data_IF_393388187335
#
_entry.id   IF_393388187335
#
_cell.length_a   1.000
_cell.length_b   1.000
_cell.length_c   1.000
_cell.angle_alpha   90.00
_cell.angle_beta   90.00
_cell.angle_gamma   90.00
#
_symmetry.space_group_name_H-M   'P 1'
#
loop_
_entity.id
_entity.type
_entity.pdbx_description
1 polymer ?
#
# COMPACT_ATOMS: atom_id res chain seq x y z
N UNK A 1 7.11 -31.19 29.63
CA UNK A 1 7.24 -29.61 28.96
C UNK A 1 6.80 -29.55 27.25
N UNK A 2 5.78 -28.58 27.15
CA UNK A 2 5.06 -28.62 26.14
C UNK A 2 5.60 -27.39 25.38
N UNK A 3 6.33 -27.12 24.32
CA UNK A 3 6.78 -25.79 23.90
C UNK A 3 5.68 -25.31 22.75
N UNK A 4 5.07 -24.55 23.04
CA UNK A 4 3.64 -23.99 22.23
C UNK A 4 4.47 -23.01 21.58
N UNK A 5 4.99 -22.97 20.03
CA UNK A 5 5.07 -21.90 19.11
C UNK A 5 4.43 -20.88 18.95
N UNK A 6 4.49 -19.70 19.23
CA UNK A 6 3.28 -18.87 18.93
C UNK A 6 4.27 -18.08 17.74
N UNK A 7 3.35 -18.42 16.14
CA UNK A 7 3.78 -17.89 15.34
C UNK A 7 3.10 -16.77 15.09
N UNK A 8 3.78 -15.02 15.37
CA UNK A 8 3.48 -14.26 15.25
C UNK A 8 3.66 -14.21 13.86
N UNK A 9 2.18 -13.90 12.97
CA UNK A 9 2.68 -13.23 11.76
C UNK A 9 2.36 -12.13 11.94
N UNK A 10 3.70 -11.28 11.74
CA UNK A 10 3.92 -9.56 11.37
C UNK A 10 3.20 -9.87 10.04
N UNK A 11 2.41 -9.50 9.82
CA UNK A 11 1.58 -8.51 8.55
C UNK A 11 2.71 -7.34 8.01
N UNK A 12 3.87 -7.62 7.48
CA UNK A 12 4.82 -6.60 6.87
C UNK A 12 3.62 -5.96 6.02
N UNK A 13 3.02 -4.90 6.27
CA UNK A 13 2.81 -3.78 5.23
C UNK A 13 3.77 -3.10 4.16
N UNK A 14 4.31 -3.40 3.65
CA UNK A 14 5.31 -3.47 2.39
C UNK A 14 4.72 -1.66 2.51
N UNK A 15 5.39 -1.11 2.69
CA UNK A 15 5.55 0.17 1.69
C UNK A 15 5.57 -0.08 0.37
N UNK A 16 5.26 0.45 -0.64
CA UNK A 16 6.11 0.32 -2.13
C UNK A 16 7.00 1.41 -2.67
N UNK A 17 7.62 1.83 -3.21
CA UNK A 17 8.12 2.56 -3.85
C UNK A 17 7.34 3.16 -4.38
N UNK A 18 7.92 5.07 -4.75
CA UNK A 18 6.97 5.50 -5.63
C UNK A 18 7.14 5.05 -6.73
N UNK A 19 8.26 4.86 -7.33
CA UNK A 19 7.85 4.58 -8.80
C UNK A 19 6.94 2.83 -9.15
N UNK A 20 7.19 2.30 -8.25
CA UNK A 20 5.85 0.95 -8.30
C UNK A 20 4.54 1.40 -7.75
N UNK A 21 4.12 2.48 -7.08
CA UNK A 21 2.90 2.94 -7.28
C UNK A 21 2.51 4.17 -8.16
N UNK A 22 3.62 4.88 -9.31
CA UNK A 22 2.91 5.64 -10.23
C UNK A 22 3.70 4.57 -11.26
N UNK A 23 3.98 3.41 -11.73
CA UNK A 23 3.96 2.79 -12.52
C UNK A 23 2.73 2.60 -13.33
N UNK A 24 2.72 2.42 -14.83
CA UNK A 24 1.67 2.38 -15.71
C UNK A 24 0.72 0.87 -15.46
N UNK A 25 -0.25 1.27 -15.37
CA UNK A 25 -1.30 0.20 -14.57
C UNK A 25 -1.75 -0.33 -16.24
N UNK A 26 -1.70 -2.05 -16.48
CA UNK A 26 -2.42 -2.72 -16.85
C UNK A 26 -3.46 -3.22 -16.42
N UNK A 27 -4.75 -2.25 -17.29
CA UNK A 27 -6.08 -2.40 -16.75
C UNK A 27 -6.42 -4.57 -18.16
N UNK A 28 -6.79 -5.03 -17.27
CA UNK A 28 -7.64 -6.51 -18.19
C UNK A 28 -8.81 -6.39 -18.39
N UNK A 29 -8.91 -6.31 -19.52
CA UNK A 29 -10.77 -6.42 -20.04
C UNK A 29 -11.59 -7.57 -19.57
N UNK A 30 -12.10 -7.95 -18.53
CA UNK A 30 -12.77 -8.90 -17.93
C UNK A 30 -14.02 -9.48 -19.55
N UNK A 31 -14.21 -10.78 -19.30
CA UNK A 31 -15.42 -11.38 -20.39
C UNK A 31 -16.44 -10.77 -19.19
N UNK A 32 -17.80 -10.41 -19.88
CA UNK A 32 -19.33 -9.86 -19.01
C UNK A 32 -19.14 -10.96 -18.01
N UNK A 33 -18.54 -11.91 -17.31
CA UNK A 33 -18.66 -12.99 -15.73
C UNK A 33 -18.51 -11.93 -14.70
N UNK A 34 -19.69 -11.68 -14.11
CA UNK A 34 -20.10 -10.63 -12.87
C UNK A 34 -19.39 -11.70 -11.56
N UNK A 35 -19.01 -12.96 -11.36
CA UNK A 35 -18.08 -13.78 -10.70
C UNK A 35 -16.64 -13.69 -10.86
N UNK A 36 -16.20 -12.92 -11.98
CA UNK A 36 -14.88 -12.96 -12.31
C UNK A 36 -14.39 -11.55 -12.08
N UNK A 37 -14.78 -10.85 -11.55
CA UNK A 37 -14.51 -9.02 -10.99
C UNK A 37 -14.70 -9.20 -9.60
N UNK A 38 -13.52 -8.15 -9.10
CA UNK A 38 -13.73 -7.85 -7.67
C UNK A 38 -13.26 -6.05 -7.68
N UNK A 39 -13.80 -5.41 -6.78
CA UNK A 39 -12.99 -4.62 -6.42
C UNK A 39 -11.54 -4.13 -5.95
N UNK A 40 -10.76 -3.19 -7.01
CA UNK A 40 -9.47 -3.57 -6.93
C UNK A 40 -9.35 -1.57 -6.45
N UNK A 41 -8.73 -2.09 -5.34
CA UNK A 41 -8.20 -0.01 -4.95
C UNK A 41 -6.26 -0.18 -5.29
N UNK A 42 -5.78 0.51 -6.32
CA UNK A 42 -4.63 1.04 -6.65
C UNK A 42 -3.99 2.32 -7.02
N UNK A 43 -3.05 3.02 -6.72
CA UNK A 43 -2.51 4.01 -6.64
C UNK A 43 -2.57 4.44 -8.44
N UNK A 44 -2.75 6.00 -8.44
CA UNK A 44 -2.85 6.21 -10.35
C UNK A 44 -2.28 7.70 -10.04
N UNK A 45 -1.39 7.09 -11.03
CA UNK A 45 -0.36 8.74 -11.25
C UNK A 45 -0.75 9.74 -11.86
N UNK A 46 -1.96 9.67 -13.10
CA UNK A 46 -2.77 10.57 -13.60
C UNK A 46 -3.69 11.45 -12.60
N UNK A 47 -4.41 10.25 -11.87
CA UNK A 47 -4.76 11.52 -10.45
C UNK A 47 -4.42 11.65 -9.04
N UNK A 48 -3.28 11.29 -8.85
CA UNK A 48 -2.03 11.44 -8.00
C UNK A 48 -3.10 10.85 -6.45
N UNK A 49 -3.54 9.99 -6.49
CA UNK A 49 -3.92 9.48 -5.44
C UNK A 49 -4.61 7.85 -5.46
N UNK A 50 -4.94 7.05 -4.81
CA UNK A 50 -5.54 5.83 -4.60
C UNK A 50 -6.89 6.20 -5.36
N UNK A 51 -7.34 5.17 -5.90
CA UNK A 51 -8.54 5.33 -7.02
C UNK A 51 -9.23 3.60 -6.72
N UNK A 52 -10.59 3.72 -6.59
CA UNK A 52 -10.99 2.23 -6.58
C UNK A 52 -11.71 1.85 -8.31
N UNK A 53 -11.70 0.74 -8.69
CA UNK A 53 -12.97 0.35 -10.06
C UNK A 53 -12.21 -1.11 -9.52
N UNK A 54 -13.33 -1.97 -10.37
CA UNK A 54 -13.98 -3.37 -10.75
C UNK A 54 -13.12 -3.79 -11.70
N UNK A 55 -12.61 -5.15 -11.25
CA UNK A 55 -11.77 -5.66 -12.42
C UNK A 55 -10.82 -6.83 -12.18
N UNK A 56 -10.22 -7.83 -12.83
CA UNK A 56 -9.72 -9.19 -12.29
C UNK A 56 -8.14 -8.85 -12.36
N UNK A 57 -7.45 -7.86 -12.60
CA UNK A 57 -6.41 -7.66 -13.00
C UNK A 57 -5.65 -8.09 -11.52
N UNK A 58 -4.56 -7.95 -11.63
CA UNK A 58 -3.32 -8.44 -10.21
C UNK A 58 -1.82 -7.48 -10.80
N UNK A 59 -1.48 -7.59 -9.21
CA UNK A 59 -0.40 -6.64 -9.52
C UNK A 59 0.30 -6.10 -7.92
N UNK A 60 1.10 -5.80 -8.29
CA UNK A 60 1.57 -5.05 -6.71
C UNK A 60 1.35 -3.84 -6.45
N UNK A 61 0.80 -3.21 -7.19
CA UNK A 61 -0.27 -2.14 -7.10
C UNK A 61 -1.42 -2.39 -6.94
N UNK A 62 -1.88 -3.27 -6.44
CA UNK A 62 -3.45 -3.82 -6.31
C UNK A 62 -3.59 -4.04 -4.85
N UNK A 63 -4.78 -3.60 -4.45
CA UNK A 63 -5.07 -3.54 -2.77
C UNK A 63 -6.40 -3.71 -2.87
N UNK A 64 -7.04 -4.43 -1.83
CA UNK A 64 -8.27 -5.05 -1.66
C UNK A 64 -8.99 -3.98 -1.26
N UNK A 65 -8.59 -2.75 -0.37
CA UNK A 65 -8.92 -1.91 0.42
C UNK A 65 -8.35 -0.38 0.03
N UNK A 66 -9.02 0.62 0.28
CA UNK A 66 -8.53 2.02 0.24
C UNK A 66 -7.34 2.51 1.13
N UNK A 67 -7.64 1.59 2.03
CA UNK A 67 -6.92 1.79 3.22
C UNK A 67 -5.41 0.96 3.04
N UNK A 68 -5.68 -0.07 2.26
CA UNK A 68 -4.13 -0.40 2.17
C UNK A 68 -3.93 -0.21 1.20
N UNK A 69 -4.44 0.73 0.08
CA UNK A 69 -3.93 1.53 -0.99
C UNK A 69 -3.50 2.67 -0.21
N UNK A 70 -3.63 3.48 0.46
CA UNK A 70 -3.02 4.71 1.19
C UNK A 70 -1.82 4.04 1.75
N UNK A 71 -2.06 3.17 2.68
CA UNK A 71 -0.23 2.25 3.72
C UNK A 71 0.56 1.77 2.80
N UNK A 72 -0.15 1.17 1.51
CA UNK A 72 1.09 0.49 0.54
C UNK A 72 1.73 1.62 -0.23
N UNK A 73 0.82 2.62 -0.54
CA UNK A 73 1.61 3.49 -1.63
C UNK A 73 0.83 5.10 -0.81
N UNK A 74 1.88 5.50 0.09
CA UNK A 74 1.71 6.56 0.71
C UNK A 74 1.89 8.43 0.50
N UNK A 75 1.99 8.29 -0.98
CA UNK A 75 2.39 9.16 -2.02
C UNK A 75 1.00 9.86 -2.38
N UNK A 76 1.15 11.66 -3.16
CA UNK A 76 0.24 11.69 -3.21
C UNK A 76 -0.89 12.29 -2.78
N UNK A 77 -1.73 12.83 -3.06
CA UNK A 77 -2.65 13.30 -2.91
C UNK A 77 -4.02 12.09 -2.15
N UNK A 78 -3.56 12.09 -0.42
CA UNK A 78 -4.97 11.17 0.79
C UNK A 78 -5.64 12.17 1.23
N UNK A 79 -6.89 11.92 1.08
CA UNK A 79 -7.56 12.80 1.67
C UNK A 79 -7.76 12.44 3.14
N UNK A 80 -7.40 13.14 4.09
CA UNK A 80 -7.59 12.38 5.49
C UNK A 80 -9.09 12.59 5.86
N UNK A 81 -9.96 11.34 6.59
CA UNK A 81 -10.33 11.73 7.32
C UNK A 81 -9.82 12.55 8.31
N UNK A 82 -10.00 13.64 9.03
CA UNK A 82 -9.61 14.63 9.63
C UNK A 82 -9.03 14.46 11.05
N UNK A 83 -7.64 14.52 10.94
CA UNK A 83 -6.34 14.27 12.15
C UNK A 83 -5.04 14.55 12.01
N UNK A 84 -4.52 15.34 11.70
CA UNK A 84 -3.18 15.96 11.61
C UNK A 84 -2.31 15.42 12.71
N UNK A 85 -2.06 14.23 12.70
CA UNK A 85 -0.74 13.62 13.37
C UNK A 85 0.40 14.36 13.00
N UNK A 86 0.92 15.30 13.48
CA UNK A 86 2.01 16.14 13.33
C UNK A 86 3.14 15.45 13.91
N UNK A 87 3.86 14.26 13.66
CA UNK A 87 4.13 13.37 13.89
C UNK A 87 5.65 12.80 12.74
N UNK A 88 6.58 13.22 12.70
CA UNK A 88 7.75 12.95 12.18
C UNK A 88 8.02 11.61 11.92
N UNK A 89 7.84 11.00 10.90
CA UNK A 89 8.22 9.73 10.73
C UNK A 89 9.49 9.37 10.23
N UNK A 90 10.29 9.91 10.85
CA UNK A 90 11.73 9.53 10.23
C UNK A 90 11.78 8.12 9.11
N UNK A 91 12.40 8.54 8.06
CA UNK A 91 12.77 7.65 6.89
C UNK A 91 13.50 6.61 8.23
N UNK A 92 13.60 5.72 8.06
CA UNK A 92 14.22 4.65 8.21
C UNK A 92 15.85 4.27 7.92
N UNK A 93 16.31 5.11 6.71
CA UNK A 93 17.51 5.17 6.25
C UNK A 93 18.31 6.50 7.18
N UNK A 94 17.62 7.27 7.91
CA UNK A 94 18.56 8.33 8.64
C UNK A 94 18.50 7.81 10.07
N UNK A 95 18.25 6.66 10.30
CA UNK A 95 18.23 5.90 12.03
C UNK A 95 19.71 5.11 11.58
N UNK A 96 20.57 5.21 10.53
CA UNK A 96 21.70 4.56 10.94
C UNK A 96 22.92 5.37 10.89
N UNK A 97 23.06 6.48 11.58
CA UNK A 97 23.94 7.55 12.11
C UNK A 97 24.20 8.14 12.75
N UNK A 98 23.91 7.88 14.24
CA UNK A 98 24.03 8.51 15.14
C UNK A 98 24.15 7.55 16.70
N UNK A 99 24.87 6.40 15.96
CA UNK A 99 25.38 5.63 17.39
C UNK A 99 26.80 5.81 17.19
N UNK A 100 27.68 6.04 17.34
CA UNK A 100 29.07 6.03 17.40
C UNK A 100 29.27 7.92 18.14
N UNK A 101 29.88 7.82 19.51
CA UNK A 101 30.15 8.61 20.19
C UNK A 101 29.53 8.59 21.83
N UNK A 102 30.67 7.85 22.82
CA UNK A 102 29.79 7.58 23.86
C UNK A 102 30.26 6.39 24.51
#
# INVERSE_FOLDING_TARGET
AALCFLVALSCVIAQLSEQICRQPLPFSIVDDDPNSTRRIYSFLNATNQCVGYDGCDNGTNRFGSYGECIDGCPYGRHHPPGGRVTGTILDPDEAYGLQQEG
#
